data_IF_087135985985
#
_entry.id   IF_087135985985
#
_cell.length_a   1.000
_cell.length_b   1.000
_cell.length_c   1.000
_cell.angle_alpha   90.00
_cell.angle_beta   90.00
_cell.angle_gamma   90.00
#
_symmetry.space_group_name_H-M   'P 1'
#
loop_
_entity.id
_entity.type
_entity.pdbx_description
1 polymer ?
#
# COMPACT_ATOMS: atom_id res chain seq x y z
N UNK A 1 -27.90 2.36 -2.26
CA UNK A 1 -26.60 1.67 -2.09
C UNK A 1 -25.58 2.32 -2.44
N UNK A 2 -24.26 2.31 -1.53
CA UNK A 2 -23.50 3.33 -2.02
C UNK A 2 -22.54 3.01 -3.23
N UNK A 3 -22.08 3.99 -3.64
CA UNK A 3 -21.10 3.54 -5.11
C UNK A 3 -20.40 2.94 -4.53
N UNK A 4 -19.48 3.31 -3.55
CA UNK A 4 -18.09 2.68 -3.29
C UNK A 4 -18.35 0.38 -3.06
N UNK A 5 -20.16 0.60 -2.52
CA UNK A 5 -20.11 -1.16 -2.64
C UNK A 5 -20.67 -1.72 -3.49
N UNK A 6 -20.68 -0.49 -4.64
CA UNK A 6 -21.29 -1.24 -6.30
C UNK A 6 -19.78 -2.08 -7.13
N UNK A 7 -18.78 -0.80 -6.48
CA UNK A 7 -17.28 -1.15 -6.73
C UNK A 7 -16.75 -2.02 -6.70
N UNK A 8 -16.91 -2.28 -5.24
CA UNK A 8 -16.64 -3.34 -4.84
C UNK A 8 -16.74 -4.77 -5.47
N UNK A 9 -18.15 -5.05 -5.44
CA UNK A 9 -18.85 -5.55 -6.24
C UNK A 9 -18.62 -5.88 -7.15
N UNK A 10 -18.66 -5.55 -8.17
CA UNK A 10 -18.51 -5.06 -9.79
C UNK A 10 -16.70 -5.74 -9.79
N UNK A 11 -15.67 -5.46 -9.02
CA UNK A 11 -14.66 -5.99 -9.25
C UNK A 11 -14.70 -6.99 -8.57
N UNK A 12 -14.79 -7.63 -7.89
CA UNK A 12 -15.08 -8.62 -7.34
C UNK A 12 -15.89 -9.88 -8.32
N UNK A 13 -17.05 -9.71 -9.13
CA UNK A 13 -17.65 -10.16 -9.51
C UNK A 13 -16.47 -10.13 -10.99
N UNK A 14 -15.76 -9.46 -11.28
CA UNK A 14 -15.25 -9.11 -13.10
C UNK A 14 -14.44 -10.34 -12.59
N UNK A 15 -13.23 -9.79 -11.50
CA UNK A 15 -12.33 -10.10 -10.81
C UNK A 15 -11.11 -9.51 -11.37
N UNK A 16 -9.80 -9.85 -10.74
CA UNK A 16 -8.38 -9.08 -10.36
C UNK A 16 -8.00 -9.24 -11.89
N UNK A 17 -8.14 -10.16 -12.73
CA UNK A 17 -7.17 -10.26 -13.73
C UNK A 17 -6.42 -11.22 -13.91
N UNK A 18 -6.03 -11.73 -12.77
CA UNK A 18 -4.64 -12.36 -12.21
C UNK A 18 -4.54 -14.05 -12.80
N UNK A 19 -3.53 -14.40 -12.66
CA UNK A 19 -3.84 -15.98 -12.82
C UNK A 19 -4.24 -16.67 -11.89
N UNK A 20 -4.02 -16.04 -10.53
CA UNK A 20 -4.49 -17.14 -9.44
C UNK A 20 -5.86 -17.09 -9.29
N UNK A 21 -6.65 -16.10 -9.56
CA UNK A 21 -7.80 -15.60 -9.44
C UNK A 21 -8.38 -15.05 -7.84
N UNK A 22 -7.26 -14.40 -7.69
CA UNK A 22 -7.35 -14.39 -6.28
C UNK A 22 -8.69 -13.65 -5.00
N UNK A 23 -8.82 -13.60 -5.64
CA UNK A 23 -10.71 -12.59 -5.12
C UNK A 23 -11.88 -13.58 -4.97
N UNK A 24 -11.42 -15.33 -6.04
CA UNK A 24 -12.41 -16.65 -5.98
C UNK A 24 -13.75 -15.96 -4.47
N UNK A 25 -13.10 -16.17 -3.16
CA UNK A 25 -13.65 -16.05 -1.68
C UNK A 25 -13.57 -14.80 -1.25
N UNK A 26 -13.59 -13.80 -1.49
CA UNK A 26 -13.62 -12.50 -0.93
C UNK A 26 -15.06 -12.82 -0.77
N UNK A 27 -15.60 -12.16 0.10
CA UNK A 27 -16.88 -11.81 0.63
C UNK A 27 -16.91 -10.21 0.86
N UNK A 28 -17.92 -9.85 -0.15
CA UNK A 28 -18.56 -8.04 -0.22
C UNK A 28 -18.43 -7.97 0.95
N UNK A 29 -19.51 -8.11 1.75
CA UNK A 29 -19.41 -7.43 2.95
C UNK A 29 -17.81 -7.36 3.86
N UNK A 30 -17.47 -7.88 3.75
CA UNK A 30 -15.87 -8.30 4.40
C UNK A 30 -14.84 -6.82 3.89
N UNK A 31 -15.03 -7.07 2.35
CA UNK A 31 -13.90 -5.98 1.24
C UNK A 31 -14.87 -5.24 1.95
N UNK A 32 -16.00 -4.63 1.58
CA UNK A 32 -16.40 -3.55 2.13
C UNK A 32 -16.07 -2.73 3.24
N UNK A 33 -16.40 -3.35 4.28
CA UNK A 33 -16.11 -3.10 5.61
C UNK A 33 -14.79 -2.79 5.64
N UNK A 34 -13.85 -3.73 5.26
CA UNK A 34 -12.03 -3.27 5.80
C UNK A 34 -11.76 -1.62 4.91
N UNK A 35 -12.73 -1.89 3.65
CA UNK A 35 -12.04 -0.28 3.13
C UNK A 35 -13.24 0.88 4.05
N UNK A 36 -13.63 0.64 4.93
CA UNK A 36 -13.89 1.26 5.68
C UNK A 36 -13.38 1.93 6.58
N UNK A 37 -13.38 0.80 7.69
CA UNK A 37 -11.91 0.84 8.57
C UNK A 37 -10.88 1.12 8.16
N UNK A 38 -10.49 1.13 6.77
CA UNK A 38 -9.16 1.63 6.21
C UNK A 38 -9.27 3.33 5.99
N UNK A 39 -10.35 3.97 6.24
CA UNK A 39 -10.72 4.74 6.12
C UNK A 39 -10.66 5.93 7.24
N UNK A 40 -11.25 5.31 7.93
CA UNK A 40 -11.39 5.63 9.54
C UNK A 40 -9.90 5.70 10.11
N UNK A 41 -8.65 5.13 9.57
CA UNK A 41 -7.26 5.29 9.94
C UNK A 41 -6.69 6.90 10.06
N UNK A 42 -5.84 6.90 10.62
CA UNK A 42 -4.62 8.22 10.19
C UNK A 42 -4.16 7.41 9.36
N UNK A 43 -3.65 8.36 8.87
CA UNK A 43 -2.52 8.47 7.51
C UNK A 43 -1.21 7.53 7.84
N UNK A 44 -0.39 7.22 9.26
CA UNK A 44 0.58 6.76 9.92
C UNK A 44 0.31 5.60 10.13
N UNK A 45 -0.78 5.27 10.80
CA UNK A 45 -1.75 3.94 11.13
C UNK A 45 -1.81 3.12 9.31
N UNK A 46 -2.60 4.13 8.70
CA UNK A 46 -3.07 2.88 7.22
C UNK A 46 -1.24 2.84 6.39
N UNK A 47 -0.21 3.79 6.58
CA UNK A 47 0.76 3.57 6.27
C UNK A 47 1.55 2.17 6.72
N UNK A 48 1.15 1.70 7.95
CA UNK A 48 2.48 0.93 9.22
C UNK A 48 1.14 -0.08 9.02
N UNK A 49 0.20 -0.04 8.74
CA UNK A 49 -1.00 -1.71 8.34
C UNK A 49 -0.63 -2.14 6.99
N UNK A 50 -0.66 -1.59 6.12
CA UNK A 50 -0.20 -1.62 4.73
C UNK A 50 1.39 -2.28 4.59
N UNK A 51 2.43 -1.36 5.34
CA UNK A 51 3.45 -1.86 5.29
C UNK A 51 3.78 -3.22 5.91
N UNK A 52 2.75 -3.66 6.71
CA UNK A 52 3.19 -4.84 7.58
C UNK A 52 2.14 -6.17 6.46
N UNK A 53 1.32 -5.70 5.66
CA UNK A 53 0.65 -6.72 4.98
C UNK A 53 1.34 -7.12 3.21
N UNK A 54 2.51 -6.90 3.25
CA UNK A 54 3.26 -6.66 2.37
C UNK A 54 4.92 -7.26 2.53
N UNK A 55 5.25 -8.42 1.67
CA UNK A 55 6.44 -8.60 2.05
C UNK A 55 7.76 -8.16 0.73
N UNK A 56 8.79 -7.56 1.41
CA UNK A 56 9.47 -7.47 0.51
C UNK A 56 10.50 -7.97 0.55
N UNK A 57 11.23 -8.63 -0.47
CA UNK A 57 12.51 -9.57 -0.93
C UNK A 57 13.81 -8.90 -0.87
N UNK A 58 14.56 -9.05 0.06
CA UNK A 58 15.95 -8.47 0.28
C UNK A 58 16.68 -8.22 -0.82
N UNK A 59 16.61 -7.15 -1.30
CA UNK A 59 16.99 -6.53 -2.60
C UNK A 59 18.79 -6.62 -2.75
N UNK A 60 19.10 -7.62 -2.31
CA UNK A 60 20.54 -8.02 -2.80
C UNK A 60 20.53 -7.02 -4.29
N UNK A 61 21.58 -5.91 -4.00
CA UNK A 61 22.20 -4.90 -5.38
C UNK A 61 22.50 -5.84 -6.20
N UNK A 62 21.91 -5.49 -7.42
CA UNK A 62 22.43 -5.95 -8.88
C UNK A 62 24.00 -5.84 -8.63
N UNK A 63 24.96 -6.52 -8.29
CA UNK A 63 26.29 -6.48 -8.86
C UNK A 63 26.70 -6.63 -10.17
N UNK A 64 27.26 -5.99 -10.75
CA UNK A 64 27.63 -6.11 -12.04
C UNK A 64 28.37 -7.67 -12.09
N UNK A 65 28.18 -8.37 -13.22
CA UNK A 65 28.82 -9.69 -13.32
C UNK A 65 27.75 -10.59 -12.68
N UNK A 66 26.96 -10.14 -11.95
CA UNK A 66 25.90 -11.34 -11.09
C UNK A 66 24.53 -11.46 -11.98
N UNK A 67 23.84 -12.88 -11.63
CA UNK A 67 22.39 -12.64 -12.31
C UNK A 67 21.70 -11.74 -11.62
N UNK A 68 21.10 -10.81 -12.14
CA UNK A 68 19.91 -10.02 -11.82
C UNK A 68 19.06 -10.71 -10.31
N UNK A 69 18.98 -10.68 -9.56
CA UNK A 69 17.91 -10.99 -8.52
C UNK A 69 16.90 -9.42 -8.53
N UNK A 70 15.37 -9.51 -8.96
CA UNK A 70 14.51 -8.73 -9.08
C UNK A 70 14.30 -9.09 -7.57
N UNK A 71 14.07 -7.64 -7.08
CA UNK A 71 13.26 -7.55 -6.05
C UNK A 71 11.98 -8.06 -5.97
N UNK A 72 11.14 -9.41 -5.56
CA UNK A 72 10.22 -9.51 -5.66
C UNK A 72 9.12 -8.82 -4.55
N UNK A 73 7.73 -8.39 -4.44
CA UNK A 73 7.06 -7.67 -3.58
C UNK A 73 6.29 -8.61 -3.81
N UNK A 74 5.51 -9.33 -2.87
CA UNK A 74 4.55 -9.98 -2.37
C UNK A 74 3.71 -9.51 -1.34
N UNK A 75 2.23 -9.50 -1.90
CA UNK A 75 1.31 -8.66 -1.20
C UNK A 75 0.00 -9.72 -0.99
N UNK A 76 -0.51 -9.40 0.65
CA UNK A 76 -1.33 -10.32 1.14
C UNK A 76 -2.47 -9.18 1.69
N UNK A 77 -3.85 -9.83 1.56
CA UNK A 77 -4.89 -10.03 2.09
C UNK A 77 -5.66 -10.67 2.43
N UNK A 78 -6.54 -10.48 3.71
CA UNK A 78 -7.39 -11.78 4.14
C UNK A 78 -6.63 -12.93 4.59
N UNK A 79 -5.15 -12.66 4.98
CA UNK A 79 -4.16 -13.87 4.79
C UNK A 79 -3.85 -14.67 3.72
N UNK A 80 -4.41 -14.00 2.88
CA UNK A 80 -3.88 -14.92 1.20
C UNK A 80 -3.14 -14.06 0.61
N UNK A 81 -1.91 -14.76 -0.51
CA UNK A 81 -1.19 -13.77 -1.19
C UNK A 81 -2.41 -13.40 -2.77
N UNK A 82 -2.26 -11.98 -2.77
CA UNK A 82 -3.23 -11.48 -4.00
C UNK A 82 -2.40 -10.38 -4.72
N UNK A 83 -2.76 -10.00 -5.69
CA UNK A 83 -2.14 -9.14 -6.90
C UNK A 83 -2.26 -7.48 -6.18
N UNK A 84 -1.42 -7.29 -7.02
CA UNK A 84 -0.82 -5.76 -6.56
C UNK A 84 -2.41 -4.74 -6.71
N UNK A 85 -3.20 -5.37 -7.66
CA UNK A 85 -4.39 -4.64 -7.72
C UNK A 85 -5.32 -4.80 -6.83
N UNK A 86 -5.53 -5.67 -6.26
CA UNK A 86 -6.76 -6.75 -5.33
C UNK A 86 -5.89 -5.72 -4.10
N UNK A 87 -4.67 -5.59 -3.76
CA UNK A 87 -4.27 -5.30 -2.40
C UNK A 87 -4.56 -4.09 -2.42
N UNK A 88 -4.49 -2.82 -3.68
CA UNK A 88 -4.51 -1.51 -3.82
C UNK A 88 -5.98 -1.02 -3.06
N UNK A 89 -7.13 -2.35 -4.01
CA UNK A 89 -8.89 -1.73 -3.24
C UNK A 89 -8.82 -2.69 -2.40
N UNK A 90 -8.46 -3.66 -1.53
CA UNK A 90 -8.59 -3.65 -0.16
C UNK A 90 -8.33 -3.15 0.66
N UNK A 91 -6.84 -2.31 0.71
CA UNK A 91 -6.51 -1.32 1.55
C UNK A 91 -6.89 0.33 1.39
N UNK A 92 -7.36 0.40 0.34
CA UNK A 92 -8.33 1.43 0.17
C UNK A 92 -6.82 2.58 -0.82
N UNK A 93 -6.33 2.07 -1.12
CA UNK A 93 -4.10 3.12 -1.63
C UNK A 93 -4.29 2.81 -3.03
N UNK A 94 -3.81 4.51 -3.26
CA UNK A 94 -3.30 4.58 -4.96
C UNK A 94 -1.65 3.61 -4.90
N UNK A 95 -1.93 3.79 -6.21
CA UNK A 95 -0.55 3.35 -7.06
C UNK A 95 0.30 4.14 -6.28
N UNK A 96 1.04 5.69 -6.39
CA UNK A 96 1.79 6.42 -6.11
C UNK A 96 1.76 5.48 -4.59
N UNK A 97 0.96 6.40 -3.69
CA UNK A 97 1.48 6.01 -2.14
C UNK A 97 1.84 4.55 -1.94
N UNK A 98 1.25 3.65 -2.45
CA UNK A 98 2.00 2.38 -2.23
C UNK A 98 3.39 2.10 -2.50
N UNK A 99 3.28 2.58 -3.87
CA UNK A 99 5.04 2.22 -4.37
C UNK A 99 5.91 3.23 -3.42
N UNK A 100 5.86 4.46 -2.99
CA UNK A 100 6.35 5.42 -1.81
C UNK A 100 6.25 4.60 -0.55
N UNK A 101 5.68 3.54 -0.39
CA UNK A 101 5.41 2.73 1.37
C UNK A 101 6.82 1.52 0.88
N UNK A 102 6.14 1.07 -0.08
CA UNK A 102 7.43 -0.51 -0.27
C UNK A 102 9.10 0.37 -0.77
N UNK A 103 9.36 1.69 -0.96
CA UNK A 103 10.20 2.55 -1.17
C UNK A 103 11.15 2.53 0.32
N UNK A 104 10.13 3.00 0.90
CA UNK A 104 10.25 3.61 2.36
C UNK A 104 10.72 2.24 3.33
N UNK A 105 9.99 1.22 3.00
CA UNK A 105 10.02 -0.23 3.64
C UNK A 105 11.29 -0.85 3.75
N UNK A 106 11.79 -0.75 2.11
CA UNK A 106 13.11 -1.05 1.99
C UNK A 106 14.58 -0.48 2.09
N UNK A 107 14.18 0.80 2.97
CA UNK A 107 15.10 1.85 3.43
C UNK A 107 15.14 1.50 4.88
N UNK A 108 14.09 1.76 5.26
CA UNK A 108 13.85 2.35 7.10
C UNK A 108 13.11 0.97 7.26
N UNK A 109 12.26 0.35 6.96
CA UNK A 109 12.04 -1.29 7.72
C UNK A 109 10.42 -0.54 7.85
N UNK A 110 9.46 -1.23 8.14
CA UNK A 110 8.44 -0.79 9.21
C UNK A 110 8.76 0.08 9.97
N UNK A 111 8.97 1.50 9.63
CA UNK A 111 8.74 2.45 10.55
C UNK A 111 7.78 3.90 10.23
N UNK A 112 7.14 4.20 10.62
CA UNK A 112 6.17 5.43 10.47
C UNK A 112 6.67 6.33 9.69
N UNK A 113 5.95 6.58 8.59
CA UNK A 113 6.77 7.70 7.93
C UNK A 113 6.74 9.04 8.30
N UNK A 114 8.01 9.56 8.62
CA UNK A 114 8.48 11.25 9.31
C UNK A 114 8.40 11.66 7.32
N UNK A 115 7.04 12.80 7.30
CA UNK A 115 7.12 13.85 6.24
C UNK A 115 9.15 14.27 6.33
N UNK A 116 9.92 14.90 5.18
CA UNK A 116 11.06 15.34 5.29
C UNK A 116 11.03 16.77 5.29
N UNK A 117 9.44 17.27 5.60
CA UNK A 117 9.29 18.59 5.80
C UNK A 117 9.33 19.10 7.53
N UNK A 118 8.48 18.03 7.86
CA UNK A 118 8.53 18.18 9.86
C UNK A 118 9.42 18.98 10.08
N UNK A 119 9.40 20.21 10.54
CA UNK A 119 10.68 20.91 11.42
C UNK A 119 11.46 21.78 10.23
N UNK A 120 11.58 21.67 9.06
CA UNK A 120 12.14 22.71 7.76
C UNK A 120 11.60 23.88 7.59
N UNK A 121 12.03 25.18 8.20
CA UNK A 121 11.68 26.51 8.02
C UNK A 121 11.30 26.50 6.47
N UNK A 122 10.29 27.36 5.85
CA UNK A 122 10.67 27.73 4.49
C UNK A 122 11.96 28.85 4.14
N UNK A 123 12.69 28.72 3.26
CA UNK A 123 14.14 29.60 2.99
C UNK A 123 13.41 31.36 2.94
N UNK A 124 12.16 31.35 2.92
CA UNK A 124 11.77 32.35 2.90
C UNK A 124 10.68 32.94 3.70
N UNK A 125 10.70 32.31 4.61
CA UNK A 125 10.35 33.05 5.87
C UNK A 125 11.24 34.37 6.16
N UNK A 126 11.01 35.66 5.65
CA UNK A 126 11.44 36.92 6.18
C UNK A 126 10.49 37.22 7.94
N UNK A 127 11.37 37.21 8.83
CA UNK A 127 11.24 37.30 9.91
C UNK A 127 10.84 38.74 10.05
N UNK A 128 9.39 39.17 10.36
CA UNK A 128 8.89 39.72 9.97
C UNK A 128 8.54 40.21 11.96
N UNK A 129 9.85 40.85 12.51
CA UNK A 129 10.33 40.82 14.00
C UNK A 129 9.37 42.56 14.28
N UNK A 130 8.30 42.02 15.16
CA UNK A 130 7.41 43.21 15.57
C UNK A 130 6.92 44.15 14.79
#
# INVERSE_FOLDING_TARGET
MDADYETVRQFLEIGCGCKSKCTVNFEIGLVYHNILNMRELTKEEKDIIVMSKHKCGNGLTTKRGKPRKRSMVSYNAFQKPVSKKTFMLVNDIGRSALENLVDHYKKNGPLPRKHGNVGKKPSHVVFMMM
#
